data_IF_263518297820
#
_entry.id   IF_263518297820
#
_cell.length_a   1.000
_cell.length_b   1.000
_cell.length_c   1.000
_cell.angle_alpha   90.00
_cell.angle_beta   90.00
_cell.angle_gamma   90.00
#
_symmetry.space_group_name_H-M   'P 1'
#
loop_
_entity.id
_entity.type
_entity.pdbx_description
1 polymer ?
#
# COMPACT_ATOMS: atom_id res chain seq x y z
N UNK A 1 -0.24 -8.17 14.25
CA UNK A 1 -0.86 -7.47 14.34
C UNK A 1 -1.84 -6.54 13.34
N UNK A 2 -2.99 -6.48 12.73
CA UNK A 2 -3.27 -5.46 12.04
C UNK A 2 -3.59 -4.05 12.52
N UNK A 3 -2.89 -3.03 12.16
CA UNK A 3 -2.77 -1.27 12.49
C UNK A 3 -3.81 -0.80 12.65
N UNK A 4 -4.39 -0.82 11.04
CA UNK A 4 -5.69 -0.06 10.09
C UNK A 4 -5.84 -0.87 8.99
N UNK A 5 -7.24 -1.03 8.91
CA UNK A 5 -7.89 -0.83 7.74
C UNK A 5 -8.64 0.15 7.03
N UNK A 6 -8.16 0.17 5.97
CA UNK A 6 -8.57 1.88 4.38
C UNK A 6 -9.26 1.07 3.27
N UNK A 7 -10.56 1.56 3.18
CA UNK A 7 -11.54 1.38 2.03
C UNK A 7 -10.93 2.18 1.38
N UNK A 8 -10.09 2.50 -0.14
CA UNK A 8 -9.61 2.93 -1.17
C UNK A 8 -9.69 2.67 -2.25
N UNK A 9 -10.35 3.44 -3.80
CA UNK A 9 -10.30 2.16 -4.69
C UNK A 9 -9.08 2.96 -5.35
N UNK A 10 -8.21 3.75 -5.42
CA UNK A 10 -6.92 4.23 -5.82
C UNK A 10 -5.93 3.52 -4.85
N UNK A 11 -6.32 2.42 -4.39
CA UNK A 11 -4.90 2.04 -3.16
C UNK A 11 -4.06 2.44 -2.85
N UNK A 12 -2.63 2.32 -3.39
CA UNK A 12 -1.69 2.95 -3.13
C UNK A 12 -1.54 3.93 -4.08
N UNK A 13 -1.38 5.49 -3.89
CA UNK A 13 -1.55 6.39 -4.31
C UNK A 13 -0.89 7.90 -3.04
N UNK A 14 -0.33 8.45 -3.99
CA UNK A 14 0.08 10.22 -3.62
C UNK A 14 1.12 10.17 -2.59
N UNK A 15 0.64 11.03 -1.80
CA UNK A 15 1.16 11.49 -0.37
C UNK A 15 0.76 10.78 0.85
N UNK A 16 -0.67 10.24 0.57
CA UNK A 16 -1.73 9.86 1.29
C UNK A 16 -0.52 8.59 2.03
N UNK A 17 -0.03 7.75 0.95
CA UNK A 17 0.33 6.58 1.35
C UNK A 17 1.12 6.55 2.31
N UNK A 18 1.87 7.60 2.24
CA UNK A 18 3.55 7.77 2.93
C UNK A 18 3.39 8.29 4.51
N UNK A 19 1.64 9.48 4.47
CA UNK A 19 1.58 9.58 5.66
C UNK A 19 1.16 9.03 6.43
N UNK A 20 0.33 7.61 6.02
CA UNK A 20 0.11 6.66 7.14
C UNK A 20 0.64 5.60 7.39
N UNK A 21 1.91 5.61 6.63
CA UNK A 21 3.31 4.30 6.96
C UNK A 21 3.85 4.93 8.18
N UNK A 22 3.64 6.74 7.87
CA UNK A 22 4.39 7.25 9.00
C UNK A 22 3.91 7.03 10.48
N UNK A 23 2.67 7.60 9.89
CA UNK A 23 1.52 7.65 11.57
C UNK A 23 1.19 6.53 12.33
N UNK A 24 1.19 4.96 11.39
CA UNK A 24 0.85 4.28 11.48
C UNK A 24 1.96 3.33 12.61
N UNK A 25 3.32 3.62 12.10
CA UNK A 25 4.46 2.98 12.10
C UNK A 25 4.79 1.43 11.82
N UNK A 26 3.91 1.34 10.38
CA UNK A 26 3.31 -0.15 9.96
C UNK A 26 4.95 -0.45 9.21
N UNK A 27 5.03 -1.68 9.75
CA UNK A 27 6.28 -2.66 8.64
C UNK A 27 5.67 -3.05 7.02
N UNK A 28 4.60 -2.83 6.60
CA UNK A 28 3.87 -2.74 5.44
C UNK A 28 3.01 -2.99 5.44
N UNK A 29 2.47 -3.02 3.65
CA UNK A 29 0.86 -2.29 3.55
C UNK A 29 0.41 -3.62 2.38
N UNK A 30 -0.58 -4.21 2.94
CA UNK A 30 -1.13 -5.10 2.16
C UNK A 30 -2.89 -4.82 1.30
N UNK A 31 -2.72 -5.00 0.31
CA UNK A 31 -3.70 -4.51 -1.31
C UNK A 31 -4.36 -6.18 -1.12
N UNK A 32 -5.50 -6.33 -0.92
CA UNK A 32 -6.98 -6.95 -0.68
C UNK A 32 -7.63 -6.91 -1.66
N UNK A 33 -7.38 -6.78 -3.20
CA UNK A 33 -8.16 -6.62 -4.43
C UNK A 33 -7.77 -7.59 -5.39
N UNK A 34 -8.46 -8.71 -5.72
CA UNK A 34 -8.54 -9.33 -6.53
C UNK A 34 -8.53 -9.14 -8.14
N UNK A 35 -8.80 -7.91 -8.30
CA UNK A 35 -8.27 -7.44 -10.36
C UNK A 35 -6.65 -7.11 -9.78
N UNK A 36 -6.17 -6.43 -8.74
CA UNK A 36 -5.14 -6.30 -8.58
C UNK A 36 -4.02 -7.27 -8.57
N UNK A 37 -4.69 -8.23 -7.47
CA UNK A 37 -3.61 -9.80 -7.22
C UNK A 37 -3.16 -10.23 -8.93
N UNK A 38 -4.60 -9.96 -9.88
CA UNK A 38 -4.34 -10.88 -11.18
C UNK A 38 -3.94 -10.26 -12.44
N UNK A 39 -3.51 -8.73 -12.11
CA UNK A 39 -2.84 -7.51 -12.64
C UNK A 39 -1.56 -7.76 -12.40
N UNK A 40 -0.33 -7.98 -13.21
CA UNK A 40 1.04 -7.85 -13.38
C UNK A 40 1.59 -6.53 -13.24
N UNK A 41 0.53 -5.88 -14.14
CA UNK A 41 1.00 -4.13 -14.11
C UNK A 41 0.62 -3.40 -13.48
N UNK A 42 -0.54 -3.68 -12.86
CA UNK A 42 -0.85 -2.82 -11.39
C UNK A 42 -0.34 -3.72 -10.10
N UNK A 43 0.71 -4.52 -10.23
CA UNK A 43 1.27 -4.84 -8.97
C UNK A 43 2.62 -4.11 -9.10
N UNK A 44 3.25 -4.44 -10.55
CA UNK A 44 4.31 -3.54 -10.15
C UNK A 44 3.96 -1.95 -9.68
N UNK A 45 3.05 -1.29 -10.24
CA UNK A 45 2.46 -0.10 -9.85
C UNK A 45 2.54 0.27 -8.68
N UNK A 46 1.95 -0.54 -7.89
CA UNK A 46 1.29 -0.46 -6.73
C UNK A 46 2.76 -0.58 -5.84
N UNK A 47 3.79 -1.56 -6.56
CA UNK A 47 5.12 -1.63 -5.48
C UNK A 47 5.75 -0.24 -5.91
N UNK A 48 5.55 0.12 -7.10
CA UNK A 48 6.36 1.57 -7.53
C UNK A 48 5.88 2.45 -6.53
N UNK A 49 4.59 2.56 -6.23
CA UNK A 49 3.73 3.63 -5.24
C UNK A 49 3.95 3.77 -4.01
N UNK A 50 4.69 2.14 -3.17
CA UNK A 50 4.94 2.09 -1.84
C UNK A 50 5.80 2.64 -1.28
N UNK A 51 5.97 3.85 -0.25
CA UNK A 51 6.82 4.63 0.04
C UNK A 51 8.18 3.55 0.34
N UNK A 52 9.16 3.92 0.09
CA UNK A 52 10.52 3.40 1.21
C UNK A 52 10.88 4.30 2.00
N UNK A 53 11.90 3.38 2.48
CA UNK A 53 12.46 3.47 3.72
C UNK A 53 12.11 2.79 5.12
N UNK A 54 11.28 1.66 4.89
CA UNK A 54 11.08 0.17 6.35
C UNK A 54 11.28 -0.47 5.23
N UNK A 55 12.54 -1.37 6.42
CA UNK A 55 12.87 -2.62 6.09
C UNK A 55 11.50 -3.74 5.92
N UNK A 56 11.51 -4.44 4.78
CA UNK A 56 11.20 -5.76 4.83
C UNK A 56 11.45 -6.89 4.61
#
# INVERSE_FOLDING_TARGET
MIAQLRVDDRLIHGQVALVWTKELDTPGIVVANDNAAKDAMVQMTLKMATPTGKNY
#
